data_IF_789516121881
#
_entry.id   IF_789516121881
#
_cell.length_a   1.000
_cell.length_b   1.000
_cell.length_c   1.000
_cell.angle_alpha   90.00
_cell.angle_beta   90.00
_cell.angle_gamma   90.00
#
_symmetry.space_group_name_H-M   'P 1'
#
loop_
_entity.id
_entity.type
_entity.pdbx_description
1 polymer ?
#
# COMPACT_ATOMS: atom_id res chain seq x y z
N UNK A 1 5.15 9.71 -14.80
CA UNK A 1 5.40 8.38 -15.41
C UNK A 1 6.19 7.75 -14.21
N UNK A 2 7.24 7.66 -14.12
CA UNK A 2 8.49 7.17 -13.14
C UNK A 2 7.87 7.59 -12.11
N UNK A 3 7.50 8.72 -11.84
CA UNK A 3 7.12 9.38 -10.43
C UNK A 3 5.96 8.42 -9.94
N UNK A 4 4.79 8.33 -10.81
CA UNK A 4 3.47 7.49 -10.36
C UNK A 4 3.59 6.42 -9.90
N UNK A 5 4.92 5.31 -11.09
CA UNK A 5 5.07 4.22 -10.67
C UNK A 5 5.67 3.78 -9.40
N UNK A 6 7.14 5.03 -9.02
CA UNK A 6 7.29 4.75 -7.18
C UNK A 6 5.98 4.62 -6.02
N UNK A 7 5.50 5.54 -6.41
CA UNK A 7 4.51 5.72 -5.57
C UNK A 7 3.27 4.81 -5.29
N UNK A 8 2.81 3.72 -7.02
CA UNK A 8 2.54 2.67 -6.19
C UNK A 8 3.14 1.49 -6.00
N UNK A 9 4.17 1.21 -6.53
CA UNK A 9 5.42 0.42 -5.78
C UNK A 9 5.34 0.45 -3.99
N UNK A 10 5.49 1.50 -3.87
CA UNK A 10 5.56 1.83 -2.46
C UNK A 10 4.07 2.07 -1.48
N UNK A 11 3.00 2.08 -1.95
CA UNK A 11 1.71 1.65 -1.70
C UNK A 11 1.26 -0.20 -1.63
N UNK A 12 2.08 -0.48 -2.52
CA UNK A 12 2.12 -1.89 -2.21
C UNK A 12 3.02 -2.19 -1.15
N UNK A 13 3.92 -2.05 -1.32
CA UNK A 13 4.58 -2.16 0.27
C UNK A 13 4.89 -2.08 1.49
N UNK A 14 4.01 -0.87 1.82
CA UNK A 14 2.79 -0.61 2.94
C UNK A 14 2.02 -1.51 3.15
N UNK A 15 1.05 -2.03 1.95
CA UNK A 15 -0.09 -3.16 1.71
C UNK A 15 0.30 -4.11 2.61
N UNK A 16 1.62 -4.77 1.90
CA UNK A 16 2.46 -6.17 2.26
C UNK A 16 3.08 -6.20 3.79
N UNK A 17 3.43 -5.22 4.54
CA UNK A 17 3.45 -4.57 5.62
C UNK A 17 2.48 -4.83 6.61
N UNK A 18 1.29 -4.16 6.30
CA UNK A 18 -0.10 -4.37 6.91
C UNK A 18 -0.21 -5.58 6.97
N UNK A 19 -0.58 -6.54 6.07
CA UNK A 19 -1.03 -7.89 5.58
C UNK A 19 0.62 -8.80 6.53
N UNK A 20 1.44 -8.43 6.84
CA UNK A 20 2.13 -9.39 7.86
C UNK A 20 1.74 -9.39 9.38
N UNK A 21 1.57 -7.90 9.67
CA UNK A 21 0.78 -7.51 11.10
C UNK A 21 -0.34 -7.93 11.22
N UNK A 22 -1.07 -7.61 10.10
CA UNK A 22 -2.71 -9.06 10.46
C UNK A 22 -2.30 -10.53 10.80
N UNK A 23 -1.13 -10.61 10.03
CA UNK A 23 -0.82 -12.18 9.96
C UNK A 23 -0.54 -12.68 11.10
N UNK A 24 0.64 -11.77 11.72
CA UNK A 24 0.95 -12.13 13.08
C UNK A 24 -0.12 -11.65 14.43
N UNK A 25 -1.26 -10.72 14.31
CA UNK A 25 -2.11 -10.08 15.27
C UNK A 25 -3.03 -11.57 15.09
N UNK A 26 -3.58 -12.21 13.75
CA UNK A 26 -4.31 -13.37 13.61
C UNK A 26 -4.01 -14.54 14.57
N UNK A 27 -2.38 -14.69 14.58
CA UNK A 27 -2.14 -15.86 14.77
C UNK A 27 -1.74 -15.55 16.43
N UNK A 28 -1.80 -14.22 16.93
CA UNK A 28 -2.19 -13.64 18.34
C UNK A 28 -3.39 -14.07 19.18
N UNK A 29 -4.32 -13.90 18.63
CA UNK A 29 -5.82 -14.40 18.72
C UNK A 29 -6.15 -15.77 18.75
N UNK A 30 -5.77 -16.37 17.54
CA UNK A 30 -5.56 -17.88 17.40
C UNK A 30 -4.80 -18.79 18.76
N UNK A 31 -3.89 -18.18 19.39
CA UNK A 31 -3.29 -18.44 20.61
C UNK A 31 -3.65 -18.35 21.92
N UNK A 32 -4.43 -17.21 21.90
CA UNK A 32 -5.38 -16.74 23.57
C UNK A 32 -6.28 -17.93 23.18
N UNK A 33 -7.24 -17.48 21.89
CA UNK A 33 -8.14 -18.60 21.80
C UNK A 33 -8.60 -20.04 22.41
N UNK A 34 -7.11 -20.61 22.03
CA UNK A 34 -6.67 -21.78 22.37
C UNK A 34 -6.04 -22.06 24.02
N UNK A 35 -5.07 -20.92 24.33
CA UNK A 35 -5.22 -21.30 25.86
C UNK A 35 -6.67 -20.91 26.57
N UNK A 36 -7.24 -20.21 26.37
CA UNK A 36 -9.09 -20.10 26.95
C UNK A 36 -9.47 -21.49 27.38
N UNK A 37 -9.73 -22.03 25.86
CA UNK A 37 -10.50 -23.43 25.44
C UNK A 37 -9.34 -24.40 26.41
N UNK A 38 -8.12 -24.01 26.79
CA UNK A 38 -7.50 -25.25 27.95
C UNK A 38 -8.24 -24.94 29.08
N UNK A 39 -7.84 -23.56 29.47
CA UNK A 39 -9.05 -22.88 30.62
C UNK A 39 -9.89 -23.59 31.14
N UNK A 40 -11.11 -23.24 30.01
CA UNK A 40 -12.16 -23.85 30.33
C UNK A 40 -12.54 -25.35 30.49
N UNK A 41 -11.42 -26.54 29.62
CA UNK A 41 -11.67 -27.55 29.82
C UNK A 41 -10.70 -27.92 31.62
N UNK A 42 -9.79 -27.27 32.27
CA UNK A 42 -9.45 -27.29 33.75
C UNK A 42 -10.31 -27.20 34.67
N UNK A 43 -11.06 -26.24 34.25
CA UNK A 43 -12.48 -25.27 35.12
C UNK A 43 -13.17 -26.94 34.91
N UNK A 44 -13.52 -26.95 33.83
CA UNK A 44 -15.06 -28.02 33.69
C UNK A 44 -14.44 -29.30 35.00
N UNK A 45 -12.95 -30.34 34.82
CA UNK A 45 -12.53 -30.86 34.91
C UNK A 45 -12.48 -30.67 36.90
N UNK A 46 -12.20 -29.42 37.27
CA UNK A 46 -12.71 -28.85 38.70
C UNK A 46 -13.77 -29.16 39.52
N UNK A 47 -15.07 -28.53 38.46
CA UNK A 47 -16.21 -29.12 39.19
C UNK A 47 -16.54 -30.11 38.95
N UNK A 48 -16.69 -30.61 37.54
CA UNK A 48 -16.44 -32.59 38.16
C UNK A 48 -16.23 -32.81 38.76
N UNK A 49 -14.97 -32.61 39.62
CA UNK A 49 -14.40 -33.20 40.63
C UNK A 49 -15.13 -32.54 42.24
N UNK A 50 -15.59 -31.26 42.21
CA UNK A 50 -16.38 -30.96 43.37
C UNK A 50 -17.32 -31.41 43.43
N UNK A 51 -18.50 -31.74 42.39
CA UNK A 51 -19.78 -32.27 42.22
C UNK A 51 -19.56 -33.87 42.65
N UNK A 52 -17.90 -34.71 42.54
CA UNK A 52 -18.22 -35.90 42.73
C UNK A 52 -17.72 -36.33 44.57
N UNK A 53 -16.95 -35.31 44.72
CA UNK A 53 -16.67 -35.05 46.29
C UNK A 53 -18.20 -34.97 47.25
N UNK A 54 -18.74 -33.81 46.15
CA UNK A 54 -20.21 -33.86 47.45
C UNK A 54 -21.16 -34.90 47.27
N UNK A 55 -20.77 -35.70 46.34
CA UNK A 55 -21.55 -36.74 46.35
C UNK A 55 -21.02 -37.86 47.35
N UNK A 56 -19.88 -37.65 47.41
CA UNK A 56 -19.14 -39.21 48.49
C UNK A 56 -19.57 -38.39 50.17
N UNK A 57 -19.28 -37.16 50.61
CA UNK A 57 -19.50 -36.45 51.69
C UNK A 57 -21.20 -36.81 51.98
N UNK A 58 -22.27 -36.89 50.71
CA UNK A 58 -23.60 -37.55 51.22
C UNK A 58 -23.65 -38.81 51.57
N UNK A 59 -22.61 -39.25 51.15
CA UNK A 59 -22.69 -41.34 51.26
C UNK A 59 -21.72 -41.05 52.44
N UNK A 60 -20.78 -41.14 52.91
CA UNK A 60 -20.10 -41.45 53.98
C UNK A 60 -20.69 -40.97 55.29
N UNK A 61 -20.30 -41.82 56.21
CA UNK A 61 -20.58 -41.63 57.41
C UNK A 61 -19.31 -41.86 58.63
N UNK A 62 -18.63 -41.97 58.37
CA UNK A 62 -16.64 -41.57 58.59
C UNK A 62 -16.56 -40.24 58.72
N UNK A 63 -16.17 -39.93 60.09
CA UNK A 63 -15.84 -38.27 60.30
C UNK A 63 -15.10 -38.08 59.39
N UNK A 64 -13.71 -39.04 59.88
CA UNK A 64 -12.09 -38.55 59.15
C UNK A 64 -12.18 -38.48 57.85
N UNK A 65 -13.44 -39.17 56.75
CA UNK A 65 -13.26 -39.43 55.21
C UNK A 65 -14.16 -38.28 55.31
N UNK A 66 -15.22 -37.33 55.71
CA UNK A 66 -15.66 -36.54 55.15
C UNK A 66 -14.55 -35.43 55.69
N UNK A 67 -14.02 -35.20 56.49
CA UNK A 67 -13.13 -34.22 56.93
C UNK A 67 -12.08 -34.14 55.88
N UNK A 68 -11.26 -35.15 55.15
CA UNK A 68 -10.28 -35.83 54.29
C UNK A 68 -10.64 -34.47 52.51
N UNK A 69 -12.38 -34.87 52.53
CA UNK A 69 -12.73 -34.81 51.16
C UNK A 69 -13.20 -32.95 51.42
N UNK A 70 -13.25 -32.85 52.61
CA UNK A 70 -13.78 -31.38 52.84
C UNK A 70 -12.77 -30.32 52.62
N UNK A 71 -11.46 -30.64 53.39
CA UNK A 71 -10.29 -30.24 52.82
C UNK A 71 -9.50 -29.98 51.51
N UNK A 72 -10.43 -31.39 50.70
CA UNK A 72 -10.01 -31.60 49.10
C UNK A 72 -10.44 -30.48 48.46
N UNK A 73 -11.82 -30.08 48.63
CA UNK A 73 -13.16 -29.32 48.59
C UNK A 73 -12.55 -28.03 48.31
N UNK A 74 -11.72 -27.78 49.52
CA UNK A 74 -11.33 -25.83 50.14
C UNK A 74 -10.22 -25.41 49.26
N UNK A 75 -9.92 -27.05 48.91
CA UNK A 75 -8.44 -26.69 47.81
C UNK A 75 -9.02 -26.58 45.98
N UNK A 76 -10.03 -26.76 46.03
CA UNK A 76 -10.55 -27.07 44.77
C UNK A 76 -11.42 -25.99 44.65
N UNK A 77 -12.06 -25.22 45.65
CA UNK A 77 -13.16 -24.32 45.30
C UNK A 77 -11.68 -22.98 45.03
N UNK A 78 -10.35 -22.85 45.70
CA UNK A 78 -9.09 -21.67 45.37
C UNK A 78 -8.86 -22.24 44.13
N UNK A 79 -8.76 -23.61 43.72
CA UNK A 79 -7.86 -23.22 42.40
C UNK A 79 -9.23 -23.01 41.12
N UNK A 80 -10.92 -23.36 41.39
CA UNK A 80 -11.65 -22.94 40.42
C UNK A 80 -11.92 -21.06 40.45
N UNK A 81 -11.67 -20.51 41.94
CA UNK A 81 -11.59 -19.54 41.96
C UNK A 81 -10.44 -18.63 40.89
N UNK A 82 -9.10 -19.24 40.74
CA UNK A 82 -7.78 -18.88 40.56
C UNK A 82 -8.34 -19.15 38.47
N UNK A 83 -8.91 -20.37 38.33
CA UNK A 83 -8.83 -20.43 36.40
C UNK A 83 -10.20 -20.09 36.33
N UNK A 84 -10.92 -19.17 37.28
CA UNK A 84 -12.18 -18.35 36.49
C UNK A 84 -11.76 -17.04 36.36
N UNK A 85 -10.61 -16.45 37.22
CA UNK A 85 -9.69 -15.40 36.79
C UNK A 85 -9.05 -15.02 35.66
N UNK A 86 -8.22 -16.07 35.83
CA UNK A 86 -7.60 -16.34 34.31
C UNK A 86 -8.53 -16.58 33.32
N UNK A 87 -9.47 -16.81 33.05
CA UNK A 87 -10.48 -17.32 31.94
C UNK A 87 -10.82 -15.53 31.40
N UNK A 88 -11.38 -15.03 32.95
CA UNK A 88 -11.98 -13.49 32.49
C UNK A 88 -10.85 -12.55 32.05
N UNK A 89 -9.79 -12.68 32.61
CA UNK A 89 -8.73 -11.82 31.96
C UNK A 89 -7.65 -12.27 30.47
N UNK A 90 -8.23 -13.61 30.43
CA UNK A 90 -8.40 -13.82 28.65
C UNK A 90 -9.34 -13.42 27.91
N UNK A 91 -10.35 -13.32 28.41
CA UNK A 91 -11.75 -12.93 27.56
C UNK A 91 -11.44 -11.86 27.52
N UNK A 92 -10.87 -10.87 27.93
CA UNK A 92 -10.57 -9.63 28.01
C UNK A 92 -9.71 -9.66 26.90
N UNK A 93 -8.43 -10.18 27.36
CA UNK A 93 -7.19 -10.18 25.89
C UNK A 93 -7.65 -10.60 24.49
N UNK A 94 -8.57 -11.39 24.51
CA UNK A 94 -9.36 -11.94 23.34
C UNK A 94 -9.80 -10.50 22.82
N UNK A 95 -11.08 -9.78 23.91
CA UNK A 95 -11.93 -8.42 22.82
C UNK A 95 -10.76 -7.60 22.47
N UNK A 96 -9.49 -7.19 23.38
CA UNK A 96 -8.69 -6.51 23.03
C UNK A 96 -8.11 -6.54 21.29
N UNK A 97 -6.99 -7.70 21.77
CA UNK A 97 -6.49 -8.15 20.53
C UNK A 97 -7.45 -8.45 19.01
N UNK A 98 -8.37 -8.85 19.39
CA UNK A 98 -9.51 -8.99 18.46
C UNK A 98 -9.98 -7.74 17.86
N UNK A 99 -10.15 -6.60 18.80
CA UNK A 99 -10.24 -5.09 18.20
C UNK A 99 -9.14 -4.74 17.38
N UNK A 100 -7.86 -5.10 18.12
CA UNK A 100 -6.64 -4.47 17.29
C UNK A 100 -6.29 -5.11 16.02
N UNK A 101 -7.07 -6.81 15.89
CA UNK A 101 -7.38 -6.94 14.26
C UNK A 101 -7.48 -6.61 13.59
N UNK A 102 -9.19 -6.08 14.03
CA UNK A 102 -10.31 -5.50 13.38
C UNK A 102 -9.86 -4.01 12.52
N UNK A 103 -8.96 -2.94 13.49
CA UNK A 103 -8.42 -2.06 12.84
C UNK A 103 -7.15 -2.27 11.99
N UNK A 104 -6.71 -3.17 12.18
CA UNK A 104 -5.48 -3.90 11.37
C UNK A 104 -6.49 -3.96 9.80
N UNK A 105 -7.11 -5.28 10.00
CA UNK A 105 -8.05 -5.36 8.59
C UNK A 105 -8.70 -4.60 7.71
N UNK A 106 -9.15 -2.91 8.50
CA UNK A 106 -9.78 -1.48 8.18
C UNK A 106 -8.75 -0.72 7.20
N UNK A 107 -7.78 -0.57 7.99
CA UNK A 107 -6.27 0.04 7.26
C UNK A 107 -5.93 -0.86 6.20
N UNK A 108 -5.78 -2.55 6.31
CA UNK A 108 -5.13 -2.94 4.54
C UNK A 108 -6.88 -2.65 3.48
N UNK A 109 -7.56 -2.55 4.14
CA UNK A 109 -9.21 -2.49 2.81
C UNK A 109 -8.85 -1.25 2.88
N UNK A 110 -8.47 0.14 3.59
CA UNK A 110 -8.39 1.50 2.51
C UNK A 110 -6.82 1.74 1.85
N UNK A 111 -6.31 1.27 2.51
CA UNK A 111 -4.59 1.48 1.52
C UNK A 111 -4.86 0.47 0.12
N UNK A 112 -5.71 -0.86 0.07
CA UNK A 112 -6.00 -1.40 -1.21
C UNK A 112 -6.99 -0.71 -1.74
N UNK A 113 -7.94 -0.24 -1.25
CA UNK A 113 -8.94 0.65 -2.35
C UNK A 113 -8.18 2.37 -2.79
N UNK A 114 -7.43 2.59 -1.66
CA UNK A 114 -6.59 3.93 -2.41
C UNK A 114 -5.65 3.70 -3.58
N UNK A 115 -4.73 2.30 -3.34
CA UNK A 115 -4.28 1.74 -4.61
C UNK A 115 -4.81 1.61 -5.96
N UNK A 116 -5.85 0.82 -6.00
CA UNK A 116 -6.68 0.76 -7.03
C UNK A 116 -7.31 2.02 -7.57
N UNK A 117 -7.57 2.68 -6.38
CA UNK A 117 -8.05 4.40 -7.15
C UNK A 117 -6.77 5.17 -8.10
N UNK A 118 -5.38 5.30 -7.36
CA UNK A 118 -4.48 5.36 -7.82
C UNK A 118 -4.14 4.69 -8.75
N UNK A 119 -4.22 3.39 -9.46
CA UNK A 119 -4.11 2.28 -10.53
C UNK A 119 -4.83 3.32 -11.87
N UNK A 120 -6.38 3.30 -11.02
CA UNK A 120 -7.28 3.80 -11.97
C UNK A 120 -6.99 5.28 -12.97
N UNK A 121 -6.43 6.24 -11.53
CA UNK A 121 -6.22 7.74 -12.00
C UNK A 121 -4.81 7.70 -12.98
N UNK A 122 -3.96 6.99 -13.03
CA UNK A 122 -2.59 6.95 -13.50
C UNK A 122 -2.92 6.02 -14.93
N UNK A 123 -3.62 4.76 -15.27
CA UNK A 123 -4.40 4.67 -16.58
C UNK A 123 -5.40 5.61 -17.09
N UNK A 124 -5.70 5.93 -16.58
CA UNK A 124 -6.55 7.59 -17.20
C UNK A 124 -5.67 8.61 -17.70
N UNK A 125 -4.83 8.78 -17.11
CA UNK A 125 -3.55 9.66 -17.20
C UNK A 125 -2.83 9.49 -18.62
N UNK A 126 -2.33 7.80 -18.63
CA UNK A 126 -1.84 7.41 -19.77
C UNK A 126 -2.34 7.14 -21.32
N UNK A 127 -4.08 7.11 -20.80
CA UNK A 127 -4.22 7.43 -22.04
C UNK A 127 -5.03 8.35 -22.60
N UNK A 128 -4.70 9.37 -21.70
CA UNK A 128 -4.92 11.13 -22.19
C UNK A 128 -3.38 11.26 -22.77
N UNK A 129 -2.73 11.26 -22.29
CA UNK A 129 -1.30 11.70 -23.12
C UNK A 129 -0.86 10.47 -24.43
N UNK A 130 -1.26 9.43 -24.07
CA UNK A 130 -1.02 8.51 -25.74
C UNK A 130 -2.32 9.37 -26.44
N UNK A 131 -3.23 9.96 -26.23
CA UNK A 131 -4.41 10.70 -27.16
C UNK A 131 -3.67 11.64 -27.60
N UNK A 132 -2.98 12.76 -27.06
CA UNK A 132 -2.23 13.67 -27.26
C UNK A 132 -0.91 13.73 -28.14
N UNK A 133 -0.20 12.65 -27.90
CA UNK A 133 0.16 12.01 -28.40
C UNK A 133 0.48 11.40 -29.98
N UNK A 134 -0.39 10.72 -30.42
CA UNK A 134 -1.53 10.68 -31.46
C UNK A 134 -1.74 11.94 -32.25
N UNK A 135 -2.61 12.99 -31.39
CA UNK A 135 -2.73 14.05 -32.39
C UNK A 135 -1.78 15.25 -32.90
N UNK A 136 -0.54 15.10 -31.59
CA UNK A 136 0.37 15.76 -32.28
C UNK A 136 1.11 15.19 -33.23
N UNK A 137 1.31 14.07 -33.17
CA UNK A 137 1.26 12.94 -34.76
C UNK A 137 0.94 12.99 -36.04
N UNK A 138 -0.46 13.55 -35.76
CA UNK A 138 -0.94 13.87 -36.69
C UNK A 138 -1.16 15.15 -37.40
N UNK A 139 -1.09 16.01 -36.57
CA UNK A 139 -0.70 17.65 -36.76
C UNK A 139 1.08 17.52 -37.32
N UNK A 140 1.70 17.00 -37.21
CA UNK A 140 3.27 16.80 -37.73
C UNK A 140 3.14 16.34 -38.99
N UNK A 141 2.54 15.57 -39.17
CA UNK A 141 2.07 14.55 -40.74
C UNK A 141 1.54 15.44 -41.39
N UNK A 142 0.63 16.12 -41.32
CA UNK A 142 -0.29 17.31 -42.00
C UNK A 142 0.64 18.07 -42.57
N UNK A 143 1.61 19.00 -41.58
CA UNK A 143 2.62 19.98 -41.64
C UNK A 143 3.40 19.54 -43.01
N UNK A 144 4.03 18.15 -41.89
CA UNK A 144 5.13 17.75 -42.95
C UNK A 144 5.03 17.23 -44.65
N UNK A 145 3.45 17.01 -45.14
CA UNK A 145 3.15 17.06 -46.23
C UNK A 145 2.70 18.28 -46.77
N UNK A 146 2.36 19.39 -46.59
CA UNK A 146 2.37 20.83 -47.12
C UNK A 146 3.77 21.70 -46.86
N UNK A 147 4.67 20.96 -46.04
CA UNK A 147 6.30 21.38 -46.02
C UNK A 147 6.77 21.09 -47.84
N UNK A 148 8.15 21.68 -48.25
CA UNK A 148 8.79 21.99 -49.24
C UNK A 148 9.65 20.99 -49.07
N UNK A 149 9.76 19.44 -49.75
CA UNK A 149 10.94 19.00 -49.42
C UNK A 149 12.14 19.26 -49.29
N UNK A 150 12.97 20.54 -49.89
CA UNK A 150 14.08 20.47 -49.35
C UNK A 150 14.12 21.39 -47.95
N UNK A 151 13.39 22.12 -47.42
CA UNK A 151 13.16 22.38 -46.19
C UNK A 151 13.18 20.91 -45.04
N UNK A 152 12.55 19.95 -45.70
CA UNK A 152 12.07 18.59 -44.57
C UNK A 152 13.57 17.99 -44.55
N UNK A 153 13.90 17.92 -45.65
CA UNK A 153 16.00 17.24 -45.77
C UNK A 153 16.76 17.91 -44.76
N UNK A 154 15.96 19.25 -44.70
CA UNK A 154 17.27 20.16 -44.23
C UNK A 154 16.75 20.21 -42.06
N UNK A 155 15.39 19.97 -42.07
CA UNK A 155 14.90 19.64 -40.70
C UNK A 155 15.27 18.48 -39.68
N UNK A 156 15.41 17.00 -41.44
CA UNK A 156 15.33 16.08 -40.13
C UNK A 156 17.14 15.68 -40.57
N UNK A 157 17.94 16.04 -41.11
CA UNK A 157 19.16 16.65 -40.72
C UNK A 157 19.98 16.91 -39.44
N UNK A 158 19.07 18.36 -39.23
CA UNK A 158 19.09 18.72 -38.00
C UNK A 158 18.68 18.37 -36.71
N UNK A 159 17.07 17.39 -37.39
CA UNK A 159 16.77 17.03 -35.85
C UNK A 159 17.42 15.97 -35.11
N UNK A 160 18.52 15.29 -35.84
CA UNK A 160 19.42 14.34 -35.31
C UNK A 160 20.32 14.48 -34.10
N UNK A 161 20.96 16.14 -34.55
CA UNK A 161 21.88 16.72 -33.69
C UNK A 161 21.50 17.66 -32.57
N UNK A 162 19.71 17.85 -32.30
CA UNK A 162 19.14 18.54 -31.55
C UNK A 162 18.09 19.12 -31.93
N UNK A 163 17.91 20.67 -31.31
CA UNK A 163 16.83 21.12 -32.26
C UNK A 163 16.71 22.05 -33.52
N UNK A 164 15.80 21.52 -34.57
CA UNK A 164 16.13 21.78 -35.95
C UNK A 164 16.31 23.12 -36.14
N UNK A 165 14.97 24.04 -35.78
CA UNK A 165 14.39 25.64 -35.54
C UNK A 165 14.50 25.95 -34.34
N UNK A 166 15.39 27.49 -34.87
CA UNK A 166 14.76 28.40 -33.72
C UNK A 166 15.18 29.76 -34.01
N UNK A 167 13.74 30.53 -33.02
CA UNK A 167 13.08 31.65 -33.76
C UNK A 167 15.05 32.16 -32.86
N UNK A 168 15.26 33.66 -33.77
CA UNK A 168 16.27 34.76 -33.32
C UNK A 168 15.57 35.15 -32.55
N UNK A 169 15.76 35.49 -31.49
CA UNK A 169 16.12 36.43 -29.96
C UNK A 169 16.97 37.18 -30.09
N UNK A 170 16.90 39.03 -30.24
CA UNK A 170 17.57 39.64 -30.58
C UNK A 170 18.84 39.41 -31.58
N UNK A 171 20.04 39.25 -30.55
CA UNK A 171 21.22 38.19 -31.64
C UNK A 171 21.61 36.74 -31.27
N UNK A 172 20.63 36.35 -30.52
CA UNK A 172 21.01 34.89 -29.94
C UNK A 172 19.89 33.71 -30.59
N UNK A 173 20.55 33.04 -30.98
CA UNK A 173 19.84 31.83 -31.90
C UNK A 173 19.04 30.59 -31.02
N UNK A 174 17.63 30.62 -30.40
CA UNK A 174 17.12 30.03 -29.90
C UNK A 174 17.15 28.48 -30.16
N UNK A 175 17.99 28.08 -30.91
CA UNK A 175 18.21 26.35 -31.39
C UNK A 175 19.71 26.11 -30.76
N UNK A 176 20.74 26.90 -31.20
CA UNK A 176 22.26 26.69 -30.70
C UNK A 176 22.52 27.47 -29.43
N UNK A 177 21.31 27.98 -29.08
CA UNK A 177 21.84 29.57 -28.24
C UNK A 177 22.94 30.26 -28.20
N UNK A 178 23.78 30.17 -29.38
CA UNK A 178 24.97 30.92 -30.00
C UNK A 178 24.48 32.44 -30.27
N UNK A 179 25.18 33.36 -29.83
CA UNK A 179 24.79 34.87 -30.58
C UNK A 179 25.44 35.08 -31.90
N UNK A 180 24.69 36.13 -32.19
CA UNK A 180 25.51 36.03 -33.72
C UNK A 180 26.18 37.75 -33.64
N UNK A 181 27.08 38.04 -34.55
CA UNK A 181 27.97 39.44 -34.57
C UNK A 181 27.09 40.12 -35.49
N UNK A 182 26.74 41.48 -35.40
CA UNK A 182 26.21 42.90 -36.43
C UNK A 182 26.07 42.46 -37.69
N UNK A 183 27.60 41.88 -38.16
CA UNK A 183 27.96 41.23 -39.77
C UNK A 183 26.47 40.61 -39.95
N UNK A 184 26.81 39.28 -39.29
CA UNK A 184 25.81 37.94 -39.33
C UNK A 184 24.56 38.33 -38.88
N UNK A 185 23.90 39.28 -38.33
CA UNK A 185 22.83 39.90 -37.90
C UNK A 185 22.25 40.35 -39.66
N UNK A 186 22.90 41.25 -39.89
CA UNK A 186 22.71 42.18 -41.45
C UNK A 186 23.02 41.28 -42.59
N UNK A 187 23.67 40.10 -42.39
CA UNK A 187 23.43 39.05 -43.76
C UNK A 187 22.01 38.26 -43.45
N UNK A 188 21.81 37.77 -41.97
CA UNK A 188 20.42 37.14 -41.93
C UNK A 188 19.23 37.83 -42.59
N UNK A 189 19.35 39.44 -42.31
CA UNK A 189 18.28 40.46 -42.78
C UNK A 189 17.76 40.40 -44.27
N UNK A 190 19.35 40.54 -45.11
CA UNK A 190 19.26 40.31 -46.52
C UNK A 190 19.07 39.28 -47.10
N UNK A 191 18.58 38.13 -46.51
CA UNK A 191 17.94 36.93 -47.10
C UNK A 191 16.41 36.97 -47.30
N UNK A 192 16.19 36.46 -48.44
CA UNK A 192 14.30 36.30 -48.96
C UNK A 192 13.76 35.49 -48.10
N UNK A 193 12.55 36.04 -47.67
CA UNK A 193 11.44 35.46 -46.45
C UNK A 193 11.32 34.32 -47.31
N UNK A 194 11.65 33.72 -48.48
CA UNK A 194 11.17 32.41 -49.08
C UNK A 194 12.19 31.39 -48.99
N UNK A 195 13.45 31.76 -48.48
CA UNK A 195 14.75 31.41 -48.16
C UNK A 195 15.26 31.09 -46.64
N UNK A 196 15.86 29.80 -46.43
CA UNK A 196 16.63 29.19 -45.47
C UNK A 196 17.40 29.81 -45.09
N UNK A 197 17.32 30.40 -43.78
CA UNK A 197 18.65 31.62 -43.19
C UNK A 197 19.59 30.43 -42.46
N UNK A 198 20.50 30.08 -42.19
CA UNK A 198 21.57 29.59 -41.32
C UNK A 198 22.08 30.38 -40.13
N UNK A 199 22.11 30.12 -39.32
CA UNK A 199 23.21 30.79 -38.16
C UNK A 199 25.10 30.41 -38.24
#
# INVERSE_FOLDING_TARGET
LLASGSHLAQKQEEILAVAQEVSSQRSKVEEIERETKRVAGDLELVEKRIEKDLAAINQSTNPKDIQGIQHEMDTLAKRKDELETIELEMMESIDDETSSLEQLLENKRVLEAELDSAKVSTKSDLASLEGAMLELENQIGKLRVSAPAEVLTVFDQRALRGVPIGKLLKSTCGACNMSLTSTALNDLHKIPSDELARC
#
